data_IF_305219837222
#
_entry.id   IF_305219837222
#
_cell.length_a   1.000
_cell.length_b   1.000
_cell.length_c   1.000
_cell.angle_alpha   90.00
_cell.angle_beta   90.00
_cell.angle_gamma   90.00
#
_symmetry.space_group_name_H-M   'P 1'
#
loop_
_entity.id
_entity.type
_entity.pdbx_description
1 polymer ?
#
# COMPACT_ATOMS: atom_id res chain seq x y z
N UNK A 1 -7.31 23.98 -56.73
CA UNK A 1 -7.79 23.03 -55.89
C UNK A 1 -6.57 22.21 -55.22
N UNK A 2 -6.49 22.06 -54.04
CA UNK A 2 -5.39 21.30 -53.42
C UNK A 2 -3.96 21.89 -52.95
N UNK A 3 -3.60 22.90 -51.63
CA UNK A 3 -2.81 23.18 -51.40
C UNK A 3 -1.43 22.80 -50.58
N UNK A 4 -0.36 22.72 -51.35
CA UNK A 4 1.02 21.80 -51.09
C UNK A 4 1.23 22.78 -49.23
N UNK A 5 1.66 22.14 -48.60
CA UNK A 5 2.86 22.93 -47.56
C UNK A 5 3.74 21.82 -46.98
N UNK A 6 4.76 21.99 -47.27
CA UNK A 6 6.19 21.58 -46.41
C UNK A 6 6.51 22.20 -45.07
N UNK A 7 6.55 21.07 -44.30
CA UNK A 7 8.25 21.81 -43.32
C UNK A 7 8.99 20.49 -42.71
N UNK A 8 10.15 20.33 -42.75
CA UNK A 8 11.03 19.60 -42.47
C UNK A 8 11.56 19.96 -41.13
N UNK A 9 12.04 18.89 -40.30
CA UNK A 9 12.64 18.76 -39.34
C UNK A 9 13.64 20.14 -38.37
N UNK A 10 13.48 19.59 -37.12
CA UNK A 10 14.93 20.33 -35.90
C UNK A 10 14.72 19.90 -34.80
N UNK A 11 14.96 19.11 -34.02
CA UNK A 11 16.07 18.29 -33.49
C UNK A 11 16.46 19.34 -32.27
N UNK A 12 16.65 19.20 -31.36
CA UNK A 12 17.38 18.99 -30.30
C UNK A 12 17.23 18.46 -28.35
N UNK A 13 17.93 17.27 -28.77
CA UNK A 13 18.07 16.67 -27.28
C UNK A 13 19.28 17.47 -26.76
N UNK A 14 18.43 18.22 -25.54
CA UNK A 14 19.61 18.56 -23.87
C UNK A 14 19.25 17.46 -23.36
N UNK A 15 20.12 17.33 -22.36
CA UNK A 15 20.75 16.24 -21.45
C UNK A 15 20.10 16.41 -20.06
N UNK A 16 19.76 15.62 -18.71
CA UNK A 16 18.90 15.92 -17.67
C UNK A 16 18.54 15.07 -16.60
N UNK A 17 19.66 14.37 -16.75
CA UNK A 17 19.44 13.25 -14.96
C UNK A 17 18.45 13.98 -14.44
N UNK A 18 17.63 13.01 -13.91
CA UNK A 18 16.81 12.83 -12.35
C UNK A 18 16.25 11.83 -12.08
N UNK A 19 16.65 10.48 -11.59
CA UNK A 19 16.00 10.84 -10.49
C UNK A 19 14.49 10.92 -10.03
N UNK A 20 14.21 9.69 -9.83
CA UNK A 20 12.62 9.58 -9.33
C UNK A 20 12.89 8.32 -8.15
N UNK A 21 12.68 8.96 -6.69
CA UNK A 21 11.61 9.79 -6.66
C UNK A 21 10.45 9.24 -5.66
N UNK A 22 10.08 9.33 -4.34
CA UNK A 22 8.94 9.08 -3.41
C UNK A 22 7.55 10.03 -4.08
N UNK A 23 6.62 9.28 -3.70
CA UNK A 23 5.72 9.72 -4.72
C UNK A 23 4.79 9.94 -3.36
N UNK A 24 4.79 10.83 -3.05
CA UNK A 24 4.03 12.10 -1.95
C UNK A 24 2.35 12.28 -3.18
N UNK A 25 1.38 11.23 -2.87
CA UNK A 25 0.17 12.12 -3.28
C UNK A 25 -1.07 12.07 -2.67
N UNK A 26 -1.04 13.55 -2.40
CA UNK A 26 -1.76 14.43 -1.28
C UNK A 26 -2.01 15.35 -2.52
N UNK A 27 -2.95 15.40 -3.78
CA UNK A 27 -3.87 16.36 -4.10
C UNK A 27 -4.77 15.84 -5.23
N UNK A 28 -6.26 15.12 -4.64
CA UNK A 28 -7.45 15.83 -5.82
C UNK A 28 -8.62 15.34 -4.84
N UNK A 29 -9.45 16.28 -4.38
CA UNK A 29 -10.70 16.28 -4.14
C UNK A 29 -11.09 17.98 -3.13
N UNK A 30 -11.42 18.56 -4.06
CA UNK A 30 -11.78 19.70 -3.41
C UNK A 30 -12.62 20.72 -4.29
N UNK A 31 -13.75 19.93 -4.62
CA UNK A 31 -14.70 20.42 -5.17
C UNK A 31 -16.32 20.42 -4.41
N UNK A 32 -17.03 21.67 -3.69
CA UNK A 32 -18.50 21.57 -2.93
C UNK A 32 -18.76 21.08 -1.68
N UNK A 33 -18.60 22.03 -1.18
CA UNK A 33 -19.73 22.57 -0.46
C UNK A 33 -19.93 23.97 0.16
N UNK A 34 -20.93 24.44 -0.33
CA UNK A 34 -20.68 26.19 -0.01
C UNK A 34 -22.48 26.05 1.10
N UNK A 35 -22.24 27.12 1.88
CA UNK A 35 -23.87 26.78 2.73
C UNK A 35 -23.85 26.49 3.74
N UNK A 36 -24.54 26.57 5.19
CA UNK A 36 -25.19 27.97 5.68
C UNK A 36 -23.88 28.70 6.90
N UNK A 37 -23.43 29.72 6.28
CA UNK A 37 -22.82 31.03 7.37
C UNK A 37 -23.86 31.00 7.84
N UNK A 38 -23.74 31.16 9.64
CA UNK A 38 -24.34 32.00 10.76
C UNK A 38 -23.47 33.40 10.37
N UNK A 39 -23.70 34.68 10.67
CA UNK A 39 -23.28 35.74 10.48
C UNK A 39 -22.67 36.44 12.10
N UNK A 40 -22.56 35.84 12.96
CA UNK A 40 -22.45 36.63 14.03
C UNK A 40 -20.98 35.98 14.88
N UNK A 41 -20.48 34.71 14.39
CA UNK A 41 -19.08 34.22 15.39
C UNK A 41 -17.92 35.23 14.90
N UNK A 42 -17.25 35.84 15.42
CA UNK A 42 -15.71 36.27 14.66
C UNK A 42 -14.55 35.70 14.79
N UNK A 43 -14.25 34.87 13.58
CA UNK A 43 -13.10 33.40 14.23
C UNK A 43 -11.92 34.00 14.76
N UNK A 44 -11.52 35.23 15.65
CA UNK A 44 -10.52 35.71 16.43
C UNK A 44 -10.71 35.15 17.28
N UNK A 45 -11.92 35.34 18.21
CA UNK A 45 -12.35 35.46 19.72
C UNK A 45 -12.27 34.03 20.00
N UNK A 46 -12.45 32.80 19.54
CA UNK A 46 -12.89 31.20 19.78
C UNK A 46 -11.38 30.60 20.54
N UNK A 47 -9.89 31.21 19.64
CA UNK A 47 -8.85 30.72 20.32
C UNK A 47 -7.58 31.48 21.40
N UNK A 48 -8.46 32.90 21.41
CA UNK A 48 -7.72 33.42 22.95
C UNK A 48 -8.07 33.30 24.27
N UNK A 49 -9.18 32.53 24.42
CA UNK A 49 -10.03 31.94 25.47
C UNK A 49 -9.96 30.46 26.06
N UNK A 50 -8.37 29.82 25.55
CA UNK A 50 -7.42 28.65 25.62
C UNK A 50 -5.95 29.25 25.99
N UNK A 51 -5.49 30.51 25.44
CA UNK A 51 -4.31 30.82 26.14
C UNK A 51 -3.88 30.34 27.47
N UNK A 52 -4.69 30.52 28.31
CA UNK A 52 -4.37 30.48 29.91
C UNK A 52 -5.40 29.37 30.29
N UNK A 53 -6.42 29.01 29.68
CA UNK A 53 -6.87 27.65 30.50
C UNK A 53 -6.57 26.70 30.94
N UNK A 54 -7.59 26.06 32.05
CA UNK A 54 -7.09 24.90 32.35
C UNK A 54 -8.00 23.94 32.05
N UNK A 55 -7.64 22.41 31.68
CA UNK A 55 -8.90 21.55 31.32
C UNK A 55 -10.40 21.74 32.40
N UNK A 56 -9.79 21.64 33.44
CA UNK A 56 -10.96 22.12 34.50
C UNK A 56 -12.08 23.01 34.36
N UNK A 57 -11.16 24.13 34.20
CA UNK A 57 -12.65 25.04 33.75
C UNK A 57 -13.57 24.44 32.47
N UNK A 58 -13.40 23.26 31.62
CA UNK A 58 -14.37 23.09 30.73
C UNK A 58 -14.93 21.72 31.35
N UNK A 59 -14.96 21.36 32.36
CA UNK A 59 -15.85 19.97 32.65
C UNK A 59 -17.12 20.18 32.60
N UNK A 60 -17.98 19.61 31.75
CA UNK A 60 -19.44 19.27 31.16
C UNK A 60 -19.37 19.72 29.75
N UNK A 61 -18.15 20.39 29.48
CA UNK A 61 -17.88 21.20 28.11
C UNK A 61 -17.06 19.81 27.28
N UNK A 62 -16.57 19.17 27.01
CA UNK A 62 -15.41 18.50 26.85
C UNK A 62 -15.75 17.94 25.37
N UNK A 63 -16.93 17.14 25.44
CA UNK A 63 -17.63 16.87 24.10
C UNK A 63 -17.59 17.70 23.16
N UNK A 64 -18.12 19.05 23.50
CA UNK A 64 -18.55 19.90 22.68
C UNK A 64 -16.87 20.47 21.92
N UNK A 65 -16.02 20.95 22.72
CA UNK A 65 -14.52 21.08 22.24
C UNK A 65 -14.26 20.47 21.50
N UNK A 66 -14.35 18.70 21.69
CA UNK A 66 -13.83 17.90 20.66
C UNK A 66 -14.28 17.77 19.38
N UNK A 67 -15.11 18.82 18.93
CA UNK A 67 -15.94 19.24 17.35
C UNK A 67 -15.59 20.48 17.12
N UNK A 68 -14.74 21.11 17.82
CA UNK A 68 -14.60 22.37 17.45
C UNK A 68 -12.94 22.28 16.89
N UNK A 69 -12.47 23.08 16.29
CA UNK A 69 -10.84 23.18 15.49
C UNK A 69 -9.71 23.32 16.81
N UNK A 70 -10.12 24.63 17.56
CA UNK A 70 -9.35 25.37 18.40
C UNK A 70 -9.35 24.71 19.66
N UNK A 71 -11.14 23.62 20.41
CA UNK A 71 -11.10 23.51 21.29
C UNK A 71 -10.58 21.94 21.31
N UNK A 72 -10.22 21.47 20.07
CA UNK A 72 -9.81 19.77 19.77
C UNK A 72 -8.35 19.99 19.95
N UNK A 73 -7.80 21.27 19.46
CA UNK A 73 -6.06 21.29 19.49
C UNK A 73 -6.17 21.60 21.14
N UNK A 74 -6.33 22.23 21.56
CA UNK A 74 -6.63 22.93 23.09
C UNK A 74 -6.49 21.45 23.73
N UNK A 75 -7.28 20.35 24.06
CA UNK A 75 -7.49 19.20 24.66
C UNK A 75 -6.37 18.19 24.02
N UNK A 76 -5.98 18.75 22.81
CA UNK A 76 -4.81 17.68 22.49
C UNK A 76 -3.26 18.40 23.33
N UNK A 77 -3.26 19.36 23.76
CA UNK A 77 -1.97 20.20 24.21
C UNK A 77 -2.22 19.48 25.62
N UNK A 78 -3.35 19.94 25.97
CA UNK A 78 -3.81 19.08 27.92
C UNK A 78 -2.87 17.97 28.08
N UNK A 79 -3.03 16.92 27.24
CA UNK A 79 -3.13 15.41 27.12
C UNK A 79 -1.03 15.86 26.74
N UNK A 80 -0.61 16.40 25.92
CA UNK A 80 0.76 16.73 25.66
C UNK A 80 1.03 16.94 26.67
N UNK A 81 1.02 17.86 27.51
CA UNK A 81 1.43 18.62 28.78
C UNK A 81 1.96 18.00 29.90
N UNK A 82 1.00 16.85 30.45
CA UNK A 82 1.14 16.11 31.31
C UNK A 82 2.28 15.01 31.17
N UNK A 83 2.52 14.88 29.54
CA UNK A 83 3.60 13.85 29.58
C UNK A 83 5.22 14.49 29.60
N UNK A 84 5.33 15.62 29.22
CA UNK A 84 6.48 16.69 29.59
C UNK A 84 6.95 16.76 30.96
N UNK A 85 6.13 16.52 31.91
CA UNK A 85 5.81 16.36 33.60
C UNK A 85 6.11 14.82 34.14
N UNK A 86 5.92 14.18 34.05
CA UNK A 86 6.44 12.70 33.86
C UNK A 86 8.02 12.92 33.60
N UNK A 87 8.45 13.40 32.77
CA UNK A 87 10.34 13.09 32.59
C UNK A 87 10.29 14.26 33.44
N UNK A 88 10.06 15.61 34.17
CA UNK A 88 10.70 16.83 34.73
C UNK A 88 9.93 16.99 36.07
N UNK A 89 10.56 16.58 36.54
CA UNK A 89 9.99 17.07 38.34
C UNK A 89 9.75 18.11 39.13
N UNK A 90 8.89 19.19 37.97
CA UNK A 90 8.46 20.29 38.42
C UNK A 90 7.62 21.27 37.58
N UNK A 91 6.16 21.17 38.21
CA UNK A 91 5.12 21.87 38.12
C UNK A 91 4.14 20.97 38.96
N UNK A 92 3.89 22.22 39.67
CA UNK A 92 2.84 22.72 40.74
C UNK A 92 1.07 23.30 40.17
N UNK A 93 1.19 23.01 39.12
CA UNK A 93 -0.24 24.05 38.59
C UNK A 93 -0.97 22.68 36.99
N UNK A 94 -0.01 21.84 36.64
CA UNK A 94 -0.36 21.26 35.63
C UNK A 94 -0.53 19.56 35.76
N UNK A 95 -2.10 19.14 35.24
CA UNK A 95 -2.04 17.72 34.98
C UNK A 95 -1.33 16.99 34.60
N UNK A 96 -1.16 15.61 35.56
CA UNK A 96 -0.29 15.18 34.78
C UNK A 96 -1.14 14.19 33.59
N UNK A 97 -0.61 13.44 32.59
CA UNK A 97 -0.96 12.89 31.47
C UNK A 97 -2.56 12.15 31.53
N UNK A 98 -2.30 10.76 32.98
CA UNK A 98 -3.15 10.19 33.09
C UNK A 98 -4.37 10.80 33.77
N UNK A 99 -4.22 11.98 34.47
CA UNK A 99 -5.80 12.38 34.91
C UNK A 99 -6.06 13.24 33.91
N UNK A 100 -5.61 14.24 32.77
CA UNK A 100 -6.04 15.11 32.12
C UNK A 100 -6.54 13.48 31.06
N UNK A 101 -6.08 12.41 30.66
CA UNK A 101 -6.93 11.16 29.98
C UNK A 101 -8.05 10.64 30.87
N UNK A 102 -8.15 11.03 31.65
CA UNK A 102 -9.19 10.62 32.45
C UNK A 102 -10.11 11.38 32.91
N UNK A 103 -9.85 12.90 32.92
CA UNK A 103 -10.92 13.91 32.96
C UNK A 103 -11.91 13.49 31.44
N UNK A 104 -10.66 13.91 30.43
CA UNK A 104 -11.42 13.70 28.78
C UNK A 104 -12.38 12.52 28.78
N UNK A 105 -11.93 10.97 28.83
CA UNK A 105 -12.21 9.31 28.93
C UNK A 105 -13.41 9.67 29.81
N UNK A 106 -14.09 10.44 30.59
CA UNK A 106 -15.35 10.24 31.51
C UNK A 106 -16.20 11.05 31.00
N UNK A 107 -16.21 11.92 29.99
CA UNK A 107 -16.95 12.95 29.09
C UNK A 107 -17.50 12.46 27.90
N UNK A 108 -16.26 11.30 27.18
CA UNK A 108 -16.44 11.41 25.80
C UNK A 108 -16.34 9.79 25.54
N UNK A 109 -16.47 8.55 26.05
CA UNK A 109 -16.41 7.45 26.54
C UNK A 109 -17.37 6.68 25.37
N UNK A 110 -18.60 7.37 25.93
CA UNK A 110 -20.11 6.88 24.60
C UNK A 110 -19.86 7.42 23.81
N UNK A 111 -19.13 8.37 23.53
CA UNK A 111 -19.51 9.04 21.77
C UNK A 111 -17.71 9.19 21.06
N UNK A 112 -17.36 7.60 21.38
CA UNK A 112 -15.75 7.21 20.73
C UNK A 112 -16.32 7.29 19.26
N UNK A 113 -17.43 6.76 18.99
CA UNK A 113 -17.62 6.35 17.53
C UNK A 113 -17.84 7.69 16.89
N UNK A 114 -18.44 8.94 17.33
CA UNK A 114 -18.99 10.18 16.58
C UNK A 114 -17.89 10.71 16.72
N UNK A 115 -16.67 10.55 17.60
CA UNK A 115 -15.21 11.35 17.75
C UNK A 115 -14.55 10.81 17.01
N UNK A 116 -14.21 9.20 16.24
CA UNK A 116 -13.78 9.04 15.45
C UNK A 116 -13.91 9.14 14.29
N UNK A 117 -14.38 9.41 13.61
CA UNK A 117 -15.41 9.84 12.09
C UNK A 117 -15.38 11.43 12.42
N UNK A 118 -14.82 12.28 13.02
CA UNK A 118 -14.76 13.41 13.25
C UNK A 118 -14.00 14.16 12.85
N UNK A 119 -14.11 15.25 11.75
CA UNK A 119 -12.79 15.60 10.96
C UNK A 119 -11.88 16.56 12.27
N UNK A 120 -12.75 17.06 13.00
CA UNK A 120 -11.37 17.40 14.34
C UNK A 120 -10.95 16.14 15.54
N UNK A 121 -12.57 15.79 16.11
CA UNK A 121 -11.93 14.82 17.46
C UNK A 121 -11.49 13.75 17.11
N UNK A 122 -11.37 13.25 15.52
CA UNK A 122 -10.29 12.08 15.32
C UNK A 122 -8.76 12.58 16.08
N UNK A 123 -8.23 13.39 15.63
CA UNK A 123 -7.32 13.83 16.43
C UNK A 123 -6.95 13.38 17.96
N UNK A 124 -7.84 14.56 18.48
CA UNK A 124 -8.10 14.20 19.69
C UNK A 124 -8.16 12.47 20.66
N UNK A 125 -9.18 11.48 19.59
CA UNK A 125 -9.26 10.14 20.01
C UNK A 125 -8.25 9.36 19.42
N UNK A 126 -7.47 9.73 18.99
CA UNK A 126 -6.06 9.16 18.61
C UNK A 126 -4.85 9.80 19.45
N UNK A 127 -4.56 11.37 20.52
CA UNK A 127 -3.84 11.19 21.20
C UNK A 127 -4.62 10.02 22.24
N UNK A 128 -5.96 10.40 22.91
CA UNK A 128 -6.54 9.55 23.66
C UNK A 128 -5.65 8.46 24.17
N UNK A 129 -5.85 7.35 22.82
CA UNK A 129 -5.63 6.32 22.83
C UNK A 129 -4.03 6.06 23.14
N UNK A 130 -3.28 6.78 23.34
CA UNK A 130 -1.72 7.23 23.36
C UNK A 130 -1.28 7.35 25.13
N UNK A 131 -2.42 7.52 25.75
CA UNK A 131 -2.51 8.84 27.24
C UNK A 131 -3.22 7.91 28.11
N UNK A 132 -4.35 7.16 28.01
CA UNK A 132 -5.31 6.72 28.45
C UNK A 132 -5.13 4.75 28.87
N UNK A 133 -5.47 4.40 30.32
CA UNK A 133 -4.62 3.29 30.65
C UNK A 133 -5.24 2.21 30.36
N UNK A 134 -4.82 1.20 30.35
CA UNK A 134 -5.28 -0.43 29.82
C UNK A 134 -6.93 -0.57 29.79
N UNK A 135 -7.44 -0.90 30.81
CA UNK A 135 -8.74 -0.76 31.22
C UNK A 135 -9.62 0.37 30.74
N UNK A 136 -9.04 2.00 30.96
CA UNK A 136 -9.96 2.77 29.76
C UNK A 136 -10.08 2.53 28.52
N UNK A 137 -8.97 2.00 28.06
CA UNK A 137 -9.10 1.57 26.21
C UNK A 137 -9.39 0.29 26.20
N UNK A 138 -9.51 -0.33 27.15
CA UNK A 138 -10.70 -1.74 27.00
C UNK A 138 -11.99 -0.97 26.90
N UNK A 139 -12.48 -0.39 27.39
CA UNK A 139 -13.96 0.49 27.47
C UNK A 139 -14.24 1.57 26.33
N UNK A 140 -13.00 2.33 25.80
CA UNK A 140 -13.31 2.56 24.28
C UNK A 140 -13.10 1.43 23.31
N UNK A 141 -12.34 0.73 23.33
CA UNK A 141 -12.63 -0.34 21.93
C UNK A 141 -13.68 -1.20 22.38
N UNK A 142 -14.41 -1.80 23.70
CA UNK A 142 -16.04 -1.87 23.24
C UNK A 142 -16.45 -1.15 22.88
N UNK A 143 -16.70 0.27 23.26
CA UNK A 143 -17.66 0.87 22.94
C UNK A 143 -17.53 0.93 21.20
N UNK A 144 -16.57 1.16 20.51
CA UNK A 144 -16.31 1.16 19.16
C UNK A 144 -16.27 0.68 18.84
N UNK A 145 -16.05 -0.94 19.24
CA UNK A 145 -16.48 -2.21 18.45
C UNK A 145 -17.36 -2.40 17.62
N UNK A 146 -18.58 -2.30 17.84
CA UNK A 146 -20.14 -2.59 17.01
C UNK A 146 -20.37 -1.86 15.98
N UNK A 147 -18.88 -0.80 15.60
CA UNK A 147 -19.08 -0.05 14.41
C UNK A 147 -17.30 0.07 13.86
N UNK A 148 -16.61 -0.81 14.05
CA UNK A 148 -15.42 -0.81 13.51
C UNK A 148 -15.38 -0.47 11.88
N UNK A 149 -16.43 -1.38 10.98
CA UNK A 149 -16.84 -1.46 10.17
C UNK A 149 -16.83 -0.12 9.57
N UNK A 150 -17.79 0.66 9.99
CA UNK A 150 -18.08 2.01 9.76
C UNK A 150 -16.92 3.15 9.98
N UNK A 151 -16.37 2.76 10.58
CA UNK A 151 -15.28 3.68 11.36
C UNK A 151 -13.80 3.74 10.08
N UNK A 152 -13.70 2.27 10.35
CA UNK A 152 -12.41 1.48 8.63
C UNK A 152 -12.03 2.44 7.42
N UNK A 153 -14.05 2.44 7.55
CA UNK A 153 -14.36 2.88 5.80
C UNK A 153 -13.67 4.22 5.82
N UNK A 154 -14.32 5.28 6.73
CA UNK A 154 -14.71 6.40 7.22
C UNK A 154 -12.74 6.96 6.79
N UNK A 155 -12.24 7.94 5.96
CA UNK A 155 -11.17 8.62 6.13
C UNK A 155 -10.82 9.54 7.21
N UNK A 156 -11.79 9.67 8.42
CA UNK A 156 -11.19 10.09 9.58
C UNK A 156 -10.48 9.00 9.93
N UNK A 157 -12.01 8.18 10.55
CA UNK A 157 -12.38 6.90 11.01
C UNK A 157 -11.04 5.82 11.14
N UNK A 158 -10.75 5.57 10.02
CA UNK A 158 -9.03 4.64 9.43
C UNK A 158 -8.11 5.19 9.95
N UNK A 159 -7.84 6.63 10.25
CA UNK A 159 -7.02 7.08 11.16
C UNK A 159 -6.91 6.86 12.46
N UNK A 160 -7.85 7.08 13.56
CA UNK A 160 -8.51 7.21 14.65
C UNK A 160 -8.40 5.14 15.09
N UNK A 161 -8.34 4.18 14.27
CA UNK A 161 -8.68 2.89 14.40
C UNK A 161 -6.99 2.20 14.04
N UNK A 162 -6.68 2.84 13.21
CA UNK A 162 -5.27 2.70 13.12
C UNK A 162 -4.18 2.80 14.19
N UNK A 163 -4.48 3.59 15.09
CA UNK A 163 -3.78 4.18 15.78
C UNK A 163 -4.35 3.36 17.44
N UNK A 164 -5.45 3.37 17.45
CA UNK A 164 -5.87 2.05 18.38
C UNK A 164 -5.16 0.83 18.18
N UNK A 165 -5.44 0.52 16.88
CA UNK A 165 -3.89 -0.87 16.94
C UNK A 165 -2.76 -0.58 17.07
N UNK A 166 -1.99 0.52 16.74
CA UNK A 166 -0.83 0.66 17.44
C UNK A 166 -0.94 0.90 18.89
N UNK A 167 -1.56 1.29 19.75
CA UNK A 167 -1.80 1.40 21.10
C UNK A 167 -2.08 0.15 21.88
N UNK A 168 -2.42 -0.51 21.58
CA UNK A 168 -3.21 -1.84 22.07
C UNK A 168 -1.43 -2.92 22.37
N UNK A 169 -1.73 -3.25 23.82
CA UNK A 169 -0.22 -3.94 24.29
C UNK A 169 -0.61 -5.13 25.05
N UNK A 170 -1.82 -5.32 25.53
CA UNK A 170 -2.20 -6.61 25.86
C UNK A 170 -2.92 -7.74 25.26
N UNK A 171 -3.31 -8.79 25.37
CA UNK A 171 -3.72 -9.76 24.75
C UNK A 171 -5.56 -9.77 24.73
N UNK A 172 -5.70 -9.42 25.92
CA UNK A 172 -7.04 -9.14 25.82
C UNK A 172 -7.88 -7.92 24.71
N UNK A 173 -7.24 -7.14 24.78
CA UNK A 173 -7.35 -5.59 23.69
C UNK A 173 -7.01 -6.03 22.46
N UNK A 174 -5.74 -7.27 22.19
CA UNK A 174 -5.97 -7.91 20.78
C UNK A 174 -6.83 -8.46 20.22
N UNK A 175 -7.28 -9.46 20.96
CA UNK A 175 -8.78 -10.08 21.34
C UNK A 175 -9.70 -9.23 20.70
N UNK A 176 -9.85 -8.79 20.99
CA UNK A 176 -11.68 -7.39 20.95
C UNK A 176 -11.22 -6.91 19.53
N UNK A 177 -9.88 -6.33 19.23
CA UNK A 177 -9.57 -5.95 17.63
C UNK A 177 -9.60 -7.28 17.06
N UNK A 178 -9.32 -8.85 16.79
CA UNK A 178 -9.31 -9.86 16.16
C UNK A 178 -10.71 -10.23 15.85
N UNK A 179 -11.92 -10.12 16.90
CA UNK A 179 -13.04 -10.76 17.12
C UNK A 179 -13.95 -9.75 16.30
N UNK A 180 -13.63 -8.53 16.03
CA UNK A 180 -14.45 -7.54 15.29
C UNK A 180 -13.96 -7.55 14.02
N UNK A 181 -12.53 -7.38 13.49
CA UNK A 181 -12.14 -7.24 12.07
C UNK A 181 -12.06 -8.41 11.24
N UNK A 182 -12.17 -9.47 12.38
CA UNK A 182 -11.69 -10.58 11.26
C UNK A 182 -12.84 -11.78 10.36
N UNK A 183 -13.77 -10.89 10.76
CA UNK A 183 -15.15 -11.44 10.04
C UNK A 183 -15.45 -10.83 8.40
N UNK A 184 -14.32 -9.62 8.45
CA UNK A 184 -14.41 -8.30 7.65
C UNK A 184 -13.42 -8.06 6.88
N UNK A 185 -12.44 -9.10 7.13
CA UNK A 185 -10.92 -8.80 6.75
C UNK A 185 -10.66 -8.74 4.70
N UNK A 186 -11.75 -9.24 3.84
CA UNK A 186 -11.75 -8.90 2.39
C UNK A 186 -12.51 -7.94 2.07
N UNK A 187 -13.70 -7.12 3.02
CA UNK A 187 -14.02 -5.61 2.57
C UNK A 187 -13.11 -4.96 2.67
N UNK A 188 -12.65 -4.92 4.12
CA UNK A 188 -11.25 -3.99 4.78
C UNK A 188 -10.31 -4.06 3.83
N UNK A 189 -9.91 -4.86 2.91
CA UNK A 189 -8.78 -4.86 1.90
C UNK A 189 -8.95 -4.36 1.09
N UNK A 190 -10.20 -4.41 0.36
CA UNK A 190 -10.58 -3.94 -1.21
C UNK A 190 -11.24 -2.32 -0.76
N UNK A 191 -11.49 -1.88 0.56
CA UNK A 191 -11.59 -0.14 0.57
C UNK A 191 -10.55 0.48 0.44
N UNK A 192 -10.66 1.93 -0.13
CA UNK A 192 -9.61 2.78 0.26
C UNK A 192 -8.95 3.45 1.26
N UNK A 193 -9.75 3.13 2.43
CA UNK A 193 -9.59 3.38 4.22
C UNK A 193 -9.24 2.44 4.80
N UNK A 194 -10.10 1.44 4.57
CA UNK A 194 -9.74 0.03 5.41
C UNK A 194 -8.56 -0.69 4.87
N UNK A 195 -8.11 -0.83 3.71
CA UNK A 195 -6.94 -1.47 3.63
C UNK A 195 -5.82 -1.36 4.78
N UNK A 196 -5.57 -0.02 4.88
CA UNK A 196 -4.71 0.27 6.21
C UNK A 196 -4.89 0.03 7.39
N UNK A 197 -6.22 -0.06 7.72
CA UNK A 197 -6.16 -0.88 8.95
C UNK A 197 -5.72 -2.47 8.98
N UNK A 198 -6.06 -2.90 7.77
CA UNK A 198 -5.65 -4.18 7.89
C UNK A 198 -4.12 -4.16 7.91
N UNK A 199 -3.16 -3.16 6.69
CA UNK A 199 -2.23 -3.46 7.29
C UNK A 199 -1.29 -2.98 8.12
N UNK A 200 -2.08 -2.24 8.99
CA UNK A 200 -1.91 -2.10 10.53
C UNK A 200 -1.81 -3.22 11.66
N UNK A 201 -2.97 -3.96 11.69
CA UNK A 201 -2.94 -5.15 11.89
C UNK A 201 -1.50 -6.06 12.12
N UNK A 202 -0.89 -6.44 10.42
CA UNK A 202 -0.03 -7.11 9.85
C UNK A 202 1.71 -6.82 10.55
N UNK A 203 1.10 -4.95 10.85
CA UNK A 203 2.41 -4.68 11.54
C UNK A 203 2.59 -4.76 13.11
N UNK A 204 1.38 -4.25 13.80
CA UNK A 204 1.23 -4.27 14.73
C UNK A 204 1.25 -6.12 15.49
N UNK A 205 0.24 -6.89 15.04
CA UNK A 205 0.15 -8.00 15.43
C UNK A 205 1.15 -8.76 16.06
N UNK A 206 1.63 -9.47 16.35
CA UNK A 206 2.46 -10.90 16.74
C UNK A 206 1.65 -12.36 15.12
N UNK A 207 2.75 -12.98 14.99
CA UNK A 207 2.26 -13.85 13.58
C UNK A 207 1.31 -14.97 14.12
N UNK A 208 0.88 -14.98 15.45
CA UNK A 208 -0.03 -15.52 15.83
C UNK A 208 -1.39 -15.09 15.81
N UNK A 209 -1.33 -14.18 16.42
CA UNK A 209 -2.16 -12.61 16.85
C UNK A 209 -2.97 -12.49 14.60
N UNK A 210 -2.31 -12.20 13.71
CA UNK A 210 -2.21 -11.70 12.80
C UNK A 210 -2.53 -12.96 11.56
N UNK A 211 -2.57 -14.25 12.47
CA UNK A 211 -2.95 -15.56 11.35
C UNK A 211 -4.59 -15.34 10.46
N UNK A 212 -5.28 -14.85 11.23
CA UNK A 212 -7.07 -14.93 10.74
C UNK A 212 -6.95 -14.15 9.39
N UNK A 213 -6.17 -13.31 9.18
CA UNK A 213 -5.58 -11.89 7.89
C UNK A 213 -5.37 -12.95 7.07
N UNK A 214 -4.11 -14.08 7.55
CA UNK A 214 -3.56 -15.13 6.45
C UNK A 214 -4.37 -16.24 5.95
N UNK A 215 -5.42 -16.31 6.85
CA UNK A 215 -6.68 -17.76 6.74
C UNK A 215 -7.67 -17.15 5.54
N UNK A 216 -8.06 -16.03 5.82
CA UNK A 216 -8.63 -15.02 4.96
C UNK A 216 -8.31 -14.87 3.37
N UNK A 217 -7.06 -14.58 3.52
CA UNK A 217 -6.34 -13.56 2.04
C UNK A 217 -6.10 -15.10 1.26
N UNK A 218 -5.62 -16.11 1.83
CA UNK A 218 -5.57 -17.62 1.40
C UNK A 218 -7.46 -18.05 0.59
N UNK A 219 -8.16 -18.22 1.99
CA UNK A 219 -9.15 -18.38 1.16
C UNK A 219 -10.22 -17.66 0.08
N UNK A 220 -9.71 -16.40 0.27
CA UNK A 220 -9.98 -15.23 -0.90
C UNK A 220 -9.23 -14.95 -1.28
N UNK A 221 -7.89 -15.32 -1.97
CA UNK A 221 -6.88 -15.17 -2.78
C UNK A 221 -7.27 -13.84 -3.74
N UNK A 222 -8.35 -14.92 -4.60
CA UNK A 222 -8.43 -14.76 -6.18
C UNK A 222 -9.06 -12.77 -6.24
N UNK A 223 -10.09 -12.68 -5.30
CA UNK A 223 -11.24 -11.42 -4.93
C UNK A 223 -10.19 -10.30 -4.52
N UNK A 224 -9.07 -10.65 -3.59
CA UNK A 224 -8.18 -9.51 -3.03
C UNK A 224 -7.00 -9.19 -4.21
N UNK A 225 -6.46 -10.65 -4.50
CA UNK A 225 -4.94 -9.75 -5.53
C UNK A 225 -5.65 -9.03 -6.93
N UNK A 226 -6.67 -9.39 -7.11
CA UNK A 226 -7.39 -8.69 -8.40
C UNK A 226 -7.85 -7.51 -7.98
N UNK A 227 -7.86 -6.58 -6.77
CA UNK A 227 -8.53 -5.45 -6.35
C UNK A 227 -7.17 -4.54 -6.76
N UNK A 228 -7.60 -3.04 -6.87
CA UNK A 228 -7.04 -2.23 -6.29
C UNK A 228 -5.82 -1.81 -5.20
N UNK A 229 -6.63 -2.26 -3.93
CA UNK A 229 -6.32 -2.09 -3.02
C UNK A 229 -5.71 -3.31 -1.85
N UNK A 230 -6.28 -4.72 -2.43
CA UNK A 230 -6.44 -5.67 -2.07
C UNK A 230 -4.90 -6.07 -2.29
N UNK A 231 -4.19 -6.33 -3.78
CA UNK A 231 -3.08 -6.55 -3.87
C UNK A 231 -1.90 -6.19 -3.15
N UNK A 232 -2.24 -4.83 -2.82
CA UNK A 232 -1.20 -4.49 -1.20
C UNK A 232 -1.30 -4.83 -0.15
N UNK A 233 -2.55 -5.32 0.55
CA UNK A 233 -2.61 -6.11 1.39
C UNK A 233 -1.61 -7.41 0.86
N UNK A 234 -1.81 -8.00 0.31
CA UNK A 234 -1.63 -9.42 -0.31
C UNK A 234 -0.08 -9.08 0.17
N UNK A 235 0.60 -8.19 -0.92
CA UNK A 235 1.95 -7.39 -0.38
C UNK A 235 2.33 -7.72 0.66
N UNK A 236 1.69 -6.81 1.40
CA UNK A 236 1.90 -6.59 3.20
C UNK A 236 2.25 -8.01 3.71
N UNK A 237 1.65 -8.86 3.63
CA UNK A 237 1.36 -10.32 4.31
C UNK A 237 2.62 -10.62 3.58
N UNK A 238 3.08 -10.57 2.66
CA UNK A 238 4.58 -11.18 1.99
C UNK A 238 5.57 -10.23 2.47
N UNK A 239 5.46 -9.35 3.38
CA UNK A 239 6.61 -8.49 3.91
C UNK A 239 6.70 -8.81 5.50
N UNK A 240 5.36 -8.84 5.93
CA UNK A 240 5.36 -9.05 7.46
C UNK A 240 4.73 -10.49 8.28
N UNK A 241 4.36 -11.29 7.30
CA UNK A 241 3.91 -12.82 7.80
C UNK A 241 5.62 -13.32 7.89
N UNK A 242 5.37 -14.50 8.81
CA UNK A 242 6.69 -15.47 9.05
C UNK A 242 7.04 -15.94 7.61
N UNK A 243 7.55 -17.21 8.17
CA UNK A 243 8.11 -18.34 7.15
C UNK A 243 6.42 -19.07 6.49
N UNK A 244 5.82 -19.70 7.62
CA UNK A 244 4.27 -20.35 7.40
C UNK A 244 3.55 -19.81 7.14
N UNK A 245 3.32 -18.69 7.42
CA UNK A 245 2.47 -17.36 6.54
C UNK A 245 2.97 -17.16 4.99
N UNK A 246 4.16 -16.98 4.91
CA UNK A 246 4.08 -16.35 3.81
C UNK A 246 4.27 -17.81 2.27
N UNK A 247 4.69 -19.02 3.24
CA UNK A 247 4.05 -20.36 2.68
C UNK A 247 3.22 -20.57 2.33
N UNK A 248 2.15 -20.53 3.01
CA UNK A 248 0.40 -20.60 3.08
C UNK A 248 -0.17 -19.47 1.80
N UNK A 249 -0.13 -18.25 2.17
CA UNK A 249 -0.03 -17.21 0.95
C UNK A 249 0.54 -17.48 -0.26
N UNK A 250 1.89 -17.91 -0.72
CA UNK A 250 2.52 -17.26 -1.58
C UNK A 250 2.19 -19.32 -2.44
N UNK A 251 1.58 -20.15 -1.76
CA UNK A 251 0.86 -21.32 -2.68
C UNK A 251 -0.29 -21.22 -3.13
N UNK A 252 -1.27 -20.26 -2.42
CA UNK A 252 -2.43 -20.26 -3.16
C UNK A 252 -2.56 -19.09 -4.27
N UNK A 253 -0.98 -18.14 -4.16
CA UNK A 253 -1.19 -17.66 -5.59
C UNK A 253 -0.40 -18.20 -6.64
N UNK A 254 0.39 -19.13 -6.05
CA UNK A 254 0.92 -19.88 -7.19
C UNK A 254 0.12 -21.06 -7.76
N UNK A 255 -1.02 -21.49 -7.26
CA UNK A 255 -2.10 -22.20 -7.27
C UNK A 255 -2.79 -21.46 -8.33
N UNK A 256 -2.73 -20.06 -8.55
CA UNK A 256 -3.97 -19.07 -9.59
C UNK A 256 -2.90 -18.07 -10.12
N UNK A 257 -1.47 -18.26 -10.50
CA UNK A 257 -0.62 -18.26 -11.15
C UNK A 257 -0.95 -17.18 -12.41
N UNK A 258 -2.16 -18.00 -13.46
CA UNK A 258 -1.82 -18.11 -14.59
C UNK A 258 -2.99 -16.83 -14.69
N UNK A 259 -4.19 -16.56 -14.32
CA UNK A 259 -5.25 -15.69 -14.13
C UNK A 259 -4.66 -14.25 -13.48
N UNK A 260 -3.76 -14.86 -12.30
CA UNK A 260 -3.37 -13.57 -11.75
C UNK A 260 -2.00 -12.90 -12.69
N UNK A 261 -1.19 -13.62 -13.64
CA UNK A 261 -0.60 -12.93 -14.07
C UNK A 261 -0.37 -11.76 -15.23
N UNK A 262 -2.39 -12.13 -16.29
CA UNK A 262 -2.73 -11.40 -16.43
C UNK A 262 -3.93 -10.18 -16.22
N UNK A 263 -4.15 -10.24 -14.93
CA UNK A 263 -4.80 -9.37 -14.17
C UNK A 263 -3.99 -7.85 -14.07
N UNK A 264 -4.45 -6.77 -14.31
CA UNK A 264 -4.04 -5.73 -14.19
C UNK A 264 -3.33 -5.26 -12.94
N UNK A 265 -3.89 -5.74 -11.84
CA UNK A 265 -3.21 -6.30 -10.21
C UNK A 265 -2.46 -7.36 -9.60
N UNK A 266 -3.17 -8.19 -10.28
CA UNK A 266 -2.81 -9.77 -9.78
C UNK A 266 -1.20 -10.06 -9.75
N UNK A 267 -0.93 -9.49 -11.39
CA UNK A 267 0.69 -9.65 -11.91
C UNK A 267 1.30 -8.91 -10.60
N UNK A 268 1.31 -8.22 -10.05
CA UNK A 268 2.21 -7.92 -8.92
C UNK A 268 2.02 -8.01 -7.62
N UNK A 269 1.32 -9.06 -7.08
CA UNK A 269 1.07 -9.98 -6.27
C UNK A 269 2.14 -11.18 -6.88
N UNK A 270 2.26 -11.37 -8.46
CA UNK A 270 2.66 -13.02 -8.45
C UNK A 270 4.23 -12.33 -8.72
N UNK A 271 4.36 -11.35 -9.28
CA UNK A 271 5.94 -10.34 -9.15
C UNK A 271 6.83 -10.55 -7.70
N UNK A 272 5.73 -10.26 -6.72
CA UNK A 272 6.36 -10.24 -5.42
C UNK A 272 6.23 -11.78 -4.72
N UNK A 273 5.60 -12.57 -4.73
CA UNK A 273 5.71 -13.97 -4.77
C UNK A 273 7.29 -14.48 -5.00
N UNK A 274 7.46 -14.25 -6.39
CA UNK A 274 8.62 -14.38 -7.07
C UNK A 274 10.09 -13.68 -6.39
N UNK A 275 9.57 -12.72 -5.89
CA UNK A 275 10.62 -11.91 -5.06
C UNK A 275 11.11 -12.13 -3.45
N UNK A 276 9.56 -12.72 -2.92
CA UNK A 276 10.06 -13.04 -1.71
C UNK A 276 9.15 -14.15 -1.29
N UNK A 277 8.49 -15.02 -2.11
CA UNK A 277 7.39 -16.18 -1.59
C UNK A 277 8.89 -17.45 -1.18
N UNK A 278 8.19 -18.77 -1.13
CA UNK A 278 8.97 -19.99 -0.72
C UNK A 278 9.54 -20.53 -1.66
N UNK A 279 10.69 -21.25 -1.97
CA UNK A 279 10.80 -21.76 -3.30
C UNK A 279 9.45 -22.67 -3.40
N UNK A 280 9.30 -23.42 -3.13
CA UNK A 280 8.00 -24.49 -3.38
C UNK A 280 6.90 -23.57 -4.45
N UNK A 281 6.67 -22.56 -3.88
CA UNK A 281 5.60 -21.37 -4.77
C UNK A 281 6.53 -21.01 -5.58
N UNK A 282 7.39 -20.80 -5.65
CA UNK A 282 8.49 -19.89 -7.13
C UNK A 282 8.52 -20.86 -7.93
N UNK A 283 8.84 -22.17 -7.71
CA UNK A 283 9.46 -23.07 -8.11
C UNK A 283 7.65 -23.61 -9.69
N UNK A 284 6.38 -23.83 -8.96
CA UNK A 284 5.42 -23.56 -9.71
C UNK A 284 5.45 -22.75 -10.29
N UNK A 285 4.89 -21.46 -9.66
CA UNK A 285 5.02 -20.13 -10.61
C UNK A 285 5.70 -20.02 -12.34
N UNK A 286 7.07 -20.61 -11.68
CA UNK A 286 8.56 -20.81 -12.98
C UNK A 286 7.48 -21.76 -13.70
N UNK A 287 7.41 -22.69 -13.27
CA UNK A 287 6.78 -23.94 -14.15
C UNK A 287 5.57 -23.60 -15.21
N UNK A 288 4.80 -22.56 -14.71
CA UNK A 288 4.00 -22.21 -14.91
C UNK A 288 4.30 -21.16 -16.17
N UNK A 289 5.44 -20.07 -15.88
CA UNK A 289 5.59 -19.11 -16.82
C UNK A 289 6.02 -19.86 -17.61
N UNK A 290 6.87 -20.91 -17.72
CA UNK A 290 7.28 -21.71 -19.01
C UNK A 290 6.60 -21.99 -19.84
N UNK A 291 5.39 -22.99 -18.85
CA UNK A 291 4.38 -23.41 -19.95
C UNK A 291 3.73 -22.18 -21.08
N UNK A 292 3.64 -21.02 -20.49
CA UNK A 292 3.12 -20.10 -21.16
C UNK A 292 3.44 -18.82 -21.58
N UNK A 293 5.01 -18.89 -21.93
CA UNK A 293 6.23 -18.16 -21.94
C UNK A 293 5.82 -17.11 -23.09
N UNK A 294 5.43 -17.75 -24.04
CA UNK A 294 5.06 -16.45 -25.35
C UNK A 294 3.57 -15.82 -25.07
N UNK A 295 2.62 -16.42 -24.85
CA UNK A 295 1.26 -15.87 -24.23
C UNK A 295 1.55 -15.17 -23.26
N UNK A 296 2.10 -15.25 -22.37
CA UNK A 296 2.49 -13.94 -21.42
C UNK A 296 3.31 -13.19 -21.58
N UNK A 297 4.10 -13.65 -22.29
CA UNK A 297 5.43 -12.25 -22.73
C UNK A 297 4.31 -11.22 -23.77
N UNK A 298 3.43 -11.39 -24.51
CA UNK A 298 2.84 -10.72 -25.37
C UNK A 298 1.78 -10.00 -24.82
N UNK A 299 1.85 -10.39 -23.56
CA UNK A 299 0.29 -9.83 -23.02
C UNK A 299 0.68 -8.42 -22.03
N UNK A 300 -0.18 -7.73 -22.16
CA UNK A 300 0.29 -6.11 -21.09
C UNK A 300 0.65 -6.09 -19.93
N UNK A 301 -0.41 -7.19 -19.18
CA UNK A 301 0.39 -7.17 -17.67
C UNK A 301 1.16 -8.79 -17.42
N UNK A 302 0.92 -9.63 -18.18
CA UNK A 302 1.58 -11.22 -18.51
C UNK A 302 3.52 -10.48 -18.47
N UNK A 303 3.65 -9.81 -19.64
CA UNK A 303 5.07 -9.20 -20.05
C UNK A 303 5.81 -8.60 -19.12
N UNK A 304 5.03 -8.08 -18.04
CA UNK A 304 5.69 -7.92 -16.77
C UNK A 304 6.44 -8.53 -15.39
N UNK A 305 5.58 -9.97 -15.65
CA UNK A 305 5.74 -11.15 -14.57
C UNK A 305 7.07 -11.77 -15.60
N UNK A 306 7.25 -11.85 -16.47
CA UNK A 306 8.21 -12.38 -17.75
C UNK A 306 9.61 -11.63 -16.95
N UNK A 307 9.35 -10.05 -17.43
CA UNK A 307 10.85 -9.45 -17.55
C UNK A 307 11.11 -9.40 -16.34
N UNK A 308 9.89 -9.25 -14.68
CA UNK A 308 10.69 -9.76 -13.51
C UNK A 308 11.09 -10.87 -13.14
N UNK A 309 10.66 -11.99 -13.43
CA UNK A 309 10.90 -13.13 -13.50
C UNK A 309 12.61 -13.30 -14.22
N UNK A 310 12.37 -12.64 -15.34
CA UNK A 310 14.36 -12.79 -15.75
C UNK A 310 15.18 -11.73 -15.20
N UNK A 311 14.55 -10.73 -14.53
CA UNK A 311 15.69 -10.50 -13.75
C UNK A 311 16.09 -10.88 -12.32
N UNK A 312 15.02 -12.23 -11.93
CA UNK A 312 16.02 -12.91 -10.87
C UNK A 312 16.70 -14.22 -10.97
N UNK A 313 18.10 -14.30 -10.22
CA UNK A 313 19.46 -14.38 -10.83
C UNK A 313 19.01 -15.98 -10.82
N UNK A 314 18.29 -16.62 -9.71
CA UNK A 314 18.16 -17.82 -9.86
C UNK A 314 17.19 -18.39 -11.13
N UNK A 315 16.49 -17.33 -11.50
CA UNK A 315 15.59 -18.13 -12.63
C UNK A 315 16.10 -17.66 -14.10
N UNK A 316 16.86 -17.10 -14.15
CA UNK A 316 17.46 -15.88 -15.04
C UNK A 316 17.60 -17.05 -16.11
N UNK A 317 18.27 -18.04 -15.99
CA UNK A 317 19.26 -19.24 -17.00
C UNK A 317 18.03 -19.80 -17.71
N UNK A 318 16.89 -20.43 -16.52
CA UNK A 318 15.82 -21.30 -16.68
C UNK A 318 14.63 -20.39 -18.03
N UNK A 319 14.37 -19.54 -17.69
CA UNK A 319 13.91 -18.97 -19.01
C UNK A 319 13.83 -18.12 -20.21
N UNK A 320 15.62 -18.12 -19.80
CA UNK A 320 16.65 -17.41 -21.24
C UNK A 320 16.04 -18.71 -22.03
N UNK A 321 16.90 -20.22 -21.43
CA UNK A 321 17.08 -21.33 -22.37
C UNK A 321 15.24 -21.29 -22.65
N UNK A 322 14.08 -21.17 -22.17
CA UNK A 322 13.00 -21.52 -22.45
C UNK A 322 12.82 -20.43 -23.57
N UNK A 323 12.74 -19.28 -23.68
CA UNK A 323 12.82 -18.68 -25.01
C UNK A 323 13.66 -19.15 -26.10
N UNK A 324 14.92 -19.49 -25.80
CA UNK A 324 15.22 -19.63 -27.14
C UNK A 324 14.70 -21.15 -27.90
N UNK A 325 13.99 -21.50 -27.12
CA UNK A 325 13.43 -23.59 -27.29
C UNK A 325 11.81 -22.44 -28.03
N UNK A 326 11.57 -21.59 -28.03
CA UNK A 326 10.82 -20.58 -28.35
C UNK A 326 11.18 -19.80 -29.82
N UNK A 327 11.92 -19.87 -30.29
CA UNK A 327 13.11 -18.85 -31.09
C UNK A 327 12.14 -18.39 -32.42
N UNK A 328 11.10 -19.64 -32.54
CA UNK A 328 10.29 -19.47 -33.75
C UNK A 328 9.56 -18.21 -33.59
N UNK A 329 9.16 -18.21 -32.02
CA UNK A 329 8.29 -16.62 -31.92
C UNK A 329 9.03 -15.83 -32.04
N UNK A 330 10.36 -15.66 -31.95
CA UNK A 330 11.26 -14.33 -32.05
C UNK A 330 10.17 -13.58 -32.66
N UNK A 331 10.01 -13.39 -34.28
CA UNK A 331 9.44 -12.35 -34.93
C UNK A 331 8.19 -11.64 -34.06
N UNK A 332 7.58 -12.72 -33.68
CA UNK A 332 6.29 -12.30 -33.21
C UNK A 332 6.54 -11.38 -31.88
N UNK A 333 6.87 -11.70 -30.84
CA UNK A 333 7.37 -11.31 -29.75
C UNK A 333 8.74 -10.07 -30.24
N UNK A 334 9.66 -9.72 -31.31
CA UNK A 334 10.19 -8.30 -31.62
C UNK A 334 8.75 -7.38 -31.86
N UNK A 335 7.86 -7.99 -32.46
CA UNK A 335 6.58 -6.77 -33.58
C UNK A 335 5.77 -6.36 -32.54
N UNK A 336 5.58 -6.87 -31.14
CA UNK A 336 4.42 -6.74 -30.62
C UNK A 336 4.49 -5.74 -29.56
N UNK A 337 3.92 -5.16 -29.33
CA UNK A 337 3.81 -3.80 -28.02
C UNK A 337 4.72 -3.99 -26.47
N UNK A 338 4.39 -5.52 -26.32
CA UNK A 338 4.79 -5.79 -24.93
C UNK A 338 6.58 -7.02 -25.53
N UNK A 339 6.32 -7.87 -25.66
CA UNK A 339 6.91 -8.94 -26.35
C UNK A 339 8.31 -7.99 -26.41
N UNK A 340 8.41 -7.53 -27.06
CA UNK A 340 9.61 -6.31 -27.27
C UNK A 340 10.48 -6.15 -26.22
N UNK A 341 9.77 -5.45 -24.85
CA UNK A 341 10.84 -5.12 -24.05
C UNK A 341 11.42 -6.60 -23.08
N UNK A 342 10.37 -8.13 -23.82
CA UNK A 342 11.17 -9.04 -22.91
C UNK A 342 12.13 -10.21 -23.55
N UNK A 343 12.26 -9.16 -25.03
CA UNK A 343 13.93 -10.20 -25.51
C UNK A 343 14.75 -8.44 -24.74
N UNK A 344 14.36 -7.24 -25.33
CA UNK A 344 15.41 -6.53 -24.37
C UNK A 344 15.94 -6.94 -23.21
N UNK A 345 14.89 -7.73 -22.20
CA UNK A 345 15.48 -7.79 -21.25
C UNK A 345 16.45 -8.78 -20.90
N UNK A 346 15.53 -10.41 -21.95
CA UNK A 346 16.61 -11.45 -22.21
C UNK A 346 18.11 -11.04 -22.38
N UNK A 347 18.23 -10.47 -23.51
CA UNK A 347 19.84 -9.62 -23.97
C UNK A 347 20.18 -9.22 -22.58
N UNK A 348 19.71 -8.11 -22.05
CA UNK A 348 19.86 -7.32 -21.00
C UNK A 348 20.82 -8.43 -19.55
N UNK A 349 20.11 -9.48 -19.47
CA UNK A 349 20.18 -10.88 -18.31
C UNK A 349 20.89 -11.78 -18.77
N UNK A 350 20.69 -12.12 -20.09
CA UNK A 350 21.50 -13.32 -20.57
C UNK A 350 23.19 -13.47 -20.30
N UNK A 351 23.53 -14.54 -20.18
CA UNK A 351 24.87 -14.80 -19.56
C UNK A 351 25.37 -15.10 -20.98
N UNK A 352 26.98 -14.68 -20.79
CA UNK A 352 27.85 -14.59 -22.07
C UNK A 352 27.21 -15.56 -23.15
N UNK A 353 27.15 -16.88 -23.27
CA UNK A 353 26.98 -18.08 -23.76
C UNK A 353 25.44 -18.16 -24.15
N UNK A 354 24.68 -17.63 -23.69
CA UNK A 354 23.11 -17.09 -24.36
C UNK A 354 22.74 -16.34 -25.01
N UNK A 355 23.77 -14.93 -24.54
CA UNK A 355 23.54 -14.27 -25.63
C UNK A 355 24.26 -14.12 -26.73
N UNK A 356 25.21 -15.05 -26.97
CA UNK A 356 25.48 -15.48 -28.42
C UNK A 356 24.33 -15.94 -29.17
N UNK A 357 23.67 -17.19 -28.27
CA UNK A 357 22.73 -17.80 -28.75
C UNK A 357 21.14 -17.40 -29.42
N UNK A 358 20.80 -15.84 -28.04
CA UNK A 358 20.14 -14.89 -28.29
C UNK A 358 20.05 -13.66 -29.88
N UNK A 359 21.30 -13.41 -29.72
CA UNK A 359 21.87 -12.88 -31.02
C UNK A 359 21.96 -13.51 -32.58
N UNK A 360 22.25 -14.66 -32.13
CA UNK A 360 22.11 -15.36 -33.86
C UNK A 360 21.20 -15.47 -34.16
N UNK A 361 19.89 -16.02 -33.18
CA UNK A 361 18.69 -16.42 -33.64
C UNK A 361 17.97 -14.87 -33.45
N UNK A 362 18.29 -14.02 -32.72
CA UNK A 362 17.47 -12.37 -33.55
C UNK A 362 18.21 -11.81 -34.70
N UNK A 363 19.54 -11.69 -35.30
CA UNK A 363 19.90 -11.12 -36.18
C UNK A 363 19.49 -11.27 -37.39
N UNK A 364 18.27 -12.44 -37.99
CA UNK A 364 17.87 -12.54 -39.39
C UNK A 364 16.86 -11.70 -39.47
N UNK A 365 15.69 -11.42 -38.27
CA UNK A 365 15.02 -10.86 -38.00
C UNK A 365 15.16 -9.00 -37.91
N UNK A 366 16.12 -8.66 -37.75
CA UNK A 366 16.32 -6.84 -37.56
C UNK A 366 15.72 -6.33 -38.26
N UNK A 367 16.70 -6.64 -40.05
CA UNK A 367 16.14 -6.13 -40.83
C UNK A 367 14.90 -5.85 -40.97
N UNK A 368 13.52 -6.12 -40.39
CA UNK A 368 12.46 -5.97 -40.33
C UNK A 368 11.87 -4.79 -39.76
N UNK A 369 12.58 -4.54 -38.54
CA UNK A 369 12.57 -3.56 -37.59
C UNK A 369 13.45 -2.46 -37.02
N UNK A 370 14.16 -2.45 -38.16
CA UNK A 370 15.35 -1.68 -38.23
C UNK A 370 14.82 0.00 -37.83
N UNK A 371 13.84 -0.08 -38.34
CA UNK A 371 13.07 1.30 -38.29
C UNK A 371 12.45 2.21 -36.94
N UNK A 372 12.31 0.75 -36.25
CA UNK A 372 11.59 1.22 -35.10
C UNK A 372 12.66 1.41 -33.32
N UNK A 373 12.01 2.07 -33.14
CA UNK A 373 12.93 2.09 -31.76
C UNK A 373 13.46 0.82 -30.98
N UNK A 374 12.82 0.19 -30.82
CA UNK A 374 12.92 -0.84 -30.24
C UNK A 374 14.16 -1.78 -30.74
N UNK A 375 13.72 -1.82 -32.01
CA UNK A 375 14.82 -2.89 -33.41
C UNK A 375 16.48 -2.09 -33.12
N UNK A 376 16.07 -0.76 -33.23
CA UNK A 376 17.46 0.16 -33.40
C UNK A 376 18.23 -0.40 -32.02
N UNK A 377 17.31 -0.48 -30.65
CA UNK A 377 17.93 -0.98 -29.37
C UNK A 377 18.69 -1.99 -29.14
N UNK A 378 17.59 -3.43 -29.87
CA UNK A 378 18.28 -4.42 -29.81
C UNK A 378 19.20 -5.12 -31.28
N UNK A 379 19.54 -3.93 -32.02
CA UNK A 379 20.55 -4.19 -32.95
C UNK A 379 21.80 -3.50 -32.95
N UNK A 380 21.62 -2.69 -31.94
CA UNK A 380 22.69 -1.61 -31.17
C UNK A 380 23.83 -3.03 -30.23
N UNK A 381 22.32 -3.86 -29.43
CA UNK A 381 23.04 -4.63 -28.31
C UNK A 381 23.62 -6.10 -28.88
N UNK A 382 22.65 -6.92 -29.63
CA UNK A 382 23.48 -7.80 -30.79
C UNK A 382 24.79 -7.45 -31.58
N UNK A 383 25.48 -6.22 -32.23
CA UNK A 383 26.25 -5.71 -32.89
C UNK A 383 27.22 -5.74 -32.02
N UNK A 384 27.08 -5.26 -30.43
CA UNK A 384 28.25 -5.22 -29.93
C UNK A 384 28.81 -6.43 -29.25
N UNK A 385 28.20 -7.66 -29.76
CA UNK A 385 28.37 -8.88 -29.64
C UNK A 385 29.47 -9.78 -30.70
N UNK A 386 28.75 -9.40 -31.35
CA UNK A 386 30.00 -9.79 -32.63
C UNK A 386 30.60 -9.60 -32.96
N UNK A 387 31.40 -7.84 -32.65
CA UNK A 387 32.70 -7.59 -32.38
C UNK A 387 33.48 -8.17 -31.58
#
# INVERSE_FOLDING_TARGET
>A
MNQQSNYSSGSSIDSGSNNHGNNNYNDVMNVHRKLHNNPNRRKGDDATKYINAKLEDFTGEIFSLCKDQHGCRFLQRQLDLGKDIENKQNANNILSSDIAATMIFNEIYLKIIELMIDPFGNYLIQKLFENVSVDQRIILVKNAAPDFIRIALDPHGTRALQKLVECISTEAECKLIIDNLSPHIVSLSRDLNGNHVVQKCLQKLSSKQNQFIFDTASSHCNDIATHRHGCCVLQRCLDYGNAAQRKQLSSKIAENATNLSLDPFGNYVVQYVLSRGDEQSVAIILNHIKSHLIVLSLHKFGSNVIEKSLRISKLTNGLVQALLMNADHFQDLLNDPFGNYVLQTSLDVATKADLVKLSSALQPLLPNVKNTPHGRRIMSKVQSIVL
#
